data_IF_676295814477
#
_entry.id   IF_676295814477
#
_cell.length_a   1.000
_cell.length_b   1.000
_cell.length_c   1.000
_cell.angle_alpha   90.00
_cell.angle_beta   90.00
_cell.angle_gamma   90.00
#
_symmetry.space_group_name_H-M   'P 1'
#
loop_
_entity.id
_entity.type
_entity.pdbx_description
1 polymer ?
#
# COMPACT_ATOMS: atom_id res chain seq x y z
N UNK A 1 -25.01 -6.64 9.79
CA UNK A 1 -24.58 -8.56 9.46
C UNK A 1 -23.16 -7.86 9.40
N UNK A 2 -22.32 -9.44 9.65
CA UNK A 2 -20.68 -9.40 10.16
C UNK A 2 -20.39 -9.61 8.68
N UNK A 3 -18.87 -9.01 8.45
CA UNK A 3 -18.26 -9.25 7.48
C UNK A 3 -18.26 -10.77 6.79
N UNK A 4 -17.58 -10.68 5.68
CA UNK A 4 -17.74 -12.22 5.08
C UNK A 4 -16.61 -12.53 4.95
N UNK A 5 -15.54 -14.24 5.33
CA UNK A 5 -14.20 -14.32 5.19
C UNK A 5 -14.09 -15.35 4.09
N UNK A 6 -12.98 -15.22 3.31
CA UNK A 6 -12.85 -15.65 2.17
C UNK A 6 -11.04 -16.08 2.20
N UNK A 7 -10.74 -16.96 1.35
CA UNK A 7 -9.39 -17.20 1.40
C UNK A 7 -8.97 -17.46 0.27
N UNK A 8 -7.60 -16.71 -0.42
CA UNK A 8 -6.85 -16.59 -1.60
C UNK A 8 -6.72 -18.32 -1.78
N UNK A 9 -6.60 -18.32 -3.25
CA UNK A 9 -6.50 -19.90 -3.77
C UNK A 9 -7.52 -20.79 -3.40
N UNK A 10 -8.16 -20.83 -2.15
CA UNK A 10 -9.50 -21.87 -1.50
C UNK A 10 -10.26 -21.86 -3.15
N UNK A 11 -10.83 -22.98 -3.08
CA UNK A 11 -11.99 -23.17 -4.26
C UNK A 11 -13.52 -23.28 -3.87
N UNK A 12 -14.18 -22.22 -4.11
CA UNK A 12 -15.82 -22.10 -3.65
C UNK A 12 -16.38 -22.58 -4.51
N UNK A 13 -17.55 -23.10 -4.47
CA UNK A 13 -19.05 -23.45 -5.19
C UNK A 13 -20.07 -22.39 -5.20
N UNK A 14 -20.94 -22.12 -6.15
CA UNK A 14 -21.75 -20.70 -6.09
C UNK A 14 -22.59 -20.88 -5.01
N UNK A 15 -22.68 -22.20 -4.68
CA UNK A 15 -23.95 -22.50 -3.27
C UNK A 15 -22.87 -21.79 -2.42
N UNK A 16 -21.66 -22.03 -2.10
CA UNK A 16 -20.98 -21.65 -0.85
C UNK A 16 -20.93 -20.28 -0.72
N UNK A 17 -20.43 -19.71 -1.63
CA UNK A 17 -20.67 -17.88 -1.67
C UNK A 17 -22.38 -17.49 -1.87
N UNK A 18 -23.29 -18.16 -2.36
CA UNK A 18 -24.38 -17.50 -2.05
C UNK A 18 -24.90 -17.76 -0.20
N UNK A 19 -24.32 -19.03 0.22
CA UNK A 19 -24.58 -18.73 1.43
C UNK A 19 -23.75 -17.77 2.55
N UNK A 20 -22.59 -17.94 2.23
CA UNK A 20 -21.90 -16.87 2.95
C UNK A 20 -22.00 -15.24 2.46
N UNK A 21 -22.34 -15.13 1.48
CA UNK A 21 -22.89 -13.61 1.03
C UNK A 21 -24.02 -13.28 1.53
N UNK A 22 -24.94 -14.63 2.09
CA UNK A 22 -26.21 -13.78 2.23
C UNK A 22 -26.54 -13.05 1.05
N UNK A 23 -27.06 -13.37 -0.31
CA UNK A 23 -27.66 -12.74 -1.35
C UNK A 23 -28.19 -13.29 -2.06
N UNK A 24 -29.35 -12.37 -3.14
CA UNK A 24 -29.83 -13.02 -4.02
C UNK A 24 -28.94 -13.95 -5.03
N UNK A 25 -28.98 -15.11 -5.97
CA UNK A 25 -28.96 -15.65 -6.90
C UNK A 25 -28.16 -14.49 -7.90
N UNK A 26 -29.72 -13.45 -8.06
CA UNK A 26 -29.27 -12.49 -9.07
C UNK A 26 -27.96 -11.41 -8.89
N UNK A 27 -28.14 -11.13 -7.31
CA UNK A 27 -26.83 -10.35 -6.93
C UNK A 27 -25.42 -11.16 -7.09
N UNK A 28 -25.72 -12.48 -6.79
CA UNK A 28 -24.85 -13.18 -6.07
C UNK A 28 -23.53 -13.01 -7.94
N UNK A 29 -24.48 -13.56 -8.81
CA UNK A 29 -24.42 -13.63 -10.41
C UNK A 29 -23.53 -12.31 -11.20
N UNK A 30 -24.37 -11.01 -10.61
CA UNK A 30 -23.62 -9.62 -10.69
C UNK A 30 -22.00 -9.30 -10.15
N UNK A 31 -22.34 -9.81 -8.84
CA UNK A 31 -20.70 -9.68 -8.25
C UNK A 31 -19.82 -10.66 -8.65
N UNK A 32 -20.31 -11.84 -9.06
CA UNK A 32 -19.71 -12.96 -9.56
C UNK A 32 -18.69 -11.98 -11.10
N UNK A 33 -19.79 -11.35 -11.38
CA UNK A 33 -19.36 -10.82 -13.10
C UNK A 33 -18.62 -9.96 -13.00
N UNK A 34 -18.31 -9.07 -12.14
CA UNK A 34 -17.55 -7.59 -11.79
C UNK A 34 -16.63 -8.17 -11.33
N UNK A 35 -16.15 -9.20 -10.60
CA UNK A 35 -15.06 -10.28 -9.91
C UNK A 35 -13.98 -10.64 -10.97
N UNK A 36 -14.82 -11.37 -12.03
CA UNK A 36 -14.46 -12.07 -13.14
C UNK A 36 -13.62 -10.59 -14.34
N UNK A 37 -14.56 -9.74 -14.16
CA UNK A 37 -13.81 -8.47 -15.39
C UNK A 37 -12.93 -8.13 -14.97
N UNK A 38 -12.31 -7.86 -13.41
CA UNK A 38 -11.36 -7.47 -12.65
C UNK A 38 -10.12 -8.36 -12.61
N UNK A 39 -10.57 -9.58 -12.89
CA UNK A 39 -9.34 -10.61 -12.71
C UNK A 39 -9.00 -10.70 -11.54
N UNK A 40 -10.38 -10.57 -10.36
CA UNK A 40 -10.19 -10.87 -8.78
C UNK A 40 -10.24 -12.19 -8.71
N UNK A 41 -11.17 -13.62 -9.58
CA UNK A 41 -12.04 -14.44 -9.49
C UNK A 41 -11.90 -14.68 -10.47
N UNK A 42 -10.78 -16.54 -10.55
CA UNK A 42 -10.55 -17.10 -11.70
C UNK A 42 -11.94 -18.71 -11.42
N UNK A 43 -12.70 -18.93 -12.81
CA UNK A 43 -13.43 -19.64 -12.74
C UNK A 43 -13.06 -21.10 -13.50
N UNK A 44 -12.79 -22.60 -13.08
CA UNK A 44 -12.87 -23.80 -13.50
C UNK A 44 -13.66 -24.46 -13.14
N UNK A 45 -14.24 -25.42 -14.21
CA UNK A 45 -15.29 -26.40 -13.83
C UNK A 45 -16.46 -26.15 -12.62
N UNK A 46 -17.16 -24.97 -12.71
CA UNK A 46 -17.84 -24.91 -11.55
C UNK A 46 -17.43 -24.19 -10.41
N UNK A 47 -15.88 -23.79 -10.34
CA UNK A 47 -15.60 -23.65 -8.96
C UNK A 47 -14.66 -22.31 -9.01
N UNK A 48 -14.85 -21.65 -7.89
CA UNK A 48 -14.32 -20.35 -8.00
C UNK A 48 -13.14 -19.94 -7.33
N UNK A 49 -12.16 -19.26 -7.23
CA UNK A 49 -10.97 -19.57 -6.93
C UNK A 49 -10.59 -17.66 -6.87
N UNK A 50 -10.47 -17.29 -5.50
CA UNK A 50 -9.96 -15.17 -5.29
C UNK A 50 -8.59 -15.70 -5.65
N UNK A 51 -7.91 -14.63 -6.74
CA UNK A 51 -6.35 -14.49 -6.87
C UNK A 51 -5.96 -13.07 -6.18
N UNK A 52 -6.68 -12.38 -5.38
CA UNK A 52 -6.91 -11.56 -4.72
C UNK A 52 -6.76 -11.83 -2.97
N UNK A 53 -5.96 -10.71 -2.46
CA UNK A 53 -6.10 -10.25 -0.83
C UNK A 53 -6.26 -9.05 -0.37
N UNK A 54 -7.12 -8.83 0.08
CA UNK A 54 -7.87 -8.01 1.08
C UNK A 54 -8.96 -7.36 0.93
N UNK A 55 -9.50 -6.22 1.17
CA UNK A 55 -11.06 -6.03 1.16
C UNK A 55 -11.51 -6.03 -0.22
N UNK A 56 -12.74 -6.47 -0.13
CA UNK A 56 -14.28 -6.14 -1.16
C UNK A 56 -15.19 -5.53 -0.63
N UNK A 57 -16.30 -4.59 -1.05
CA UNK A 57 -17.46 -3.93 -0.35
C UNK A 57 -17.93 -4.41 -2.29
N UNK A 58 -19.17 -4.80 -1.57
CA UNK A 58 -20.54 -4.68 -2.86
C UNK A 58 -21.61 -5.13 -1.91
N UNK A 59 -22.70 -4.17 -2.61
CA UNK A 59 -23.82 -3.71 -1.93
C UNK A 59 -24.03 -3.62 -0.75
N UNK A 60 -23.62 -3.00 0.23
CA UNK A 60 -23.61 -2.67 2.07
C UNK A 60 -22.49 -4.02 2.50
N UNK A 61 -21.78 -4.75 1.52
CA UNK A 61 -21.69 -6.41 2.20
C UNK A 61 -20.11 -6.20 1.93
N UNK A 62 -19.29 -6.68 3.30
CA UNK A 62 -18.51 -6.19 3.33
C UNK A 62 -17.56 -7.91 3.25
N UNK A 63 -16.30 -8.10 2.26
CA UNK A 63 -15.80 -9.50 2.09
C UNK A 63 -14.49 -8.81 2.14
N UNK A 64 -13.67 -9.86 3.43
CA UNK A 64 -12.39 -10.05 3.44
C UNK A 64 -11.84 -11.60 2.43
N UNK A 65 -10.77 -11.04 1.87
CA UNK A 65 -10.16 -11.78 1.33
C UNK A 65 -8.65 -11.98 1.83
N UNK A 66 -8.45 -13.84 2.64
CA UNK A 66 -7.23 -13.88 3.14
C UNK A 66 -6.19 -14.22 2.56
N UNK A 67 -5.06 -13.85 2.84
CA UNK A 67 -3.57 -14.67 2.31
C UNK A 67 -3.80 -16.28 2.84
N UNK A 68 -3.44 -16.91 1.61
CA UNK A 68 -3.19 -18.52 2.08
C UNK A 68 -2.45 -19.36 2.84
N UNK A 69 -1.60 -18.32 3.15
CA UNK A 69 -1.15 -19.02 4.40
C UNK A 69 -2.06 -19.36 6.17
N UNK A 70 -3.09 -18.37 6.09
CA UNK A 70 -3.66 -18.42 7.38
C UNK A 70 -4.86 -19.47 7.11
N UNK A 71 -4.54 -20.13 8.27
CA UNK A 71 -5.07 -21.19 8.58
C UNK A 71 -6.67 -21.17 9.49
N UNK A 72 -6.46 -20.15 10.41
CA UNK A 72 -7.48 -19.46 11.68
C UNK A 72 -7.87 -17.58 11.12
N UNK A 73 -8.78 -17.87 10.52
CA UNK A 73 -9.47 -16.63 10.23
C UNK A 73 -9.65 -15.61 11.62
N UNK A 74 -9.23 -14.36 12.02
CA UNK A 74 -9.01 -13.40 12.63
C UNK A 74 -9.09 -12.18 12.39
N UNK A 75 -10.42 -11.28 13.13
CA UNK A 75 -10.29 -10.09 12.78
C UNK A 75 -9.47 -9.32 12.56
N UNK A 76 -8.53 -9.06 13.52
CA UNK A 76 -7.11 -8.44 14.07
C UNK A 76 -6.06 -8.97 12.70
N UNK A 77 -6.38 -10.11 11.99
CA UNK A 77 -5.57 -10.00 11.21
C UNK A 77 -5.95 -9.77 10.01
N UNK A 78 -7.27 -8.91 9.70
CA UNK A 78 -8.00 -7.88 8.48
C UNK A 78 -7.40 -6.53 8.73
N UNK A 79 -7.57 -6.17 10.14
CA UNK A 79 -7.41 -4.72 10.81
C UNK A 79 -5.63 -4.90 10.30
N UNK A 80 -4.83 -5.65 10.75
CA UNK A 80 -3.58 -5.40 10.44
C UNK A 80 -3.03 -5.45 8.70
N UNK A 81 -3.45 -6.28 7.88
CA UNK A 81 -3.52 -6.47 6.34
C UNK A 81 -4.24 -5.08 5.81
N UNK A 82 -4.97 -4.24 6.59
CA UNK A 82 -5.59 -3.68 5.86
C UNK A 82 -4.35 -1.86 6.33
N UNK A 83 -3.86 -1.88 7.23
CA UNK A 83 -2.74 -1.22 7.66
C UNK A 83 -1.56 -1.54 7.38
N UNK A 84 -1.24 -2.72 6.74
CA UNK A 84 -0.20 -3.06 5.73
C UNK A 84 -0.43 -2.51 4.08
N UNK A 85 -1.94 -2.77 3.88
CA UNK A 85 -1.77 -2.11 2.37
C UNK A 85 -1.93 -0.71 2.47
N UNK A 86 -2.37 -0.14 3.35
CA UNK A 86 -2.32 1.26 3.40
C UNK A 86 -0.89 1.82 3.73
N UNK A 87 0.00 1.32 4.79
CA UNK A 87 1.75 1.69 4.58
C UNK A 87 2.64 1.22 3.03
N UNK A 88 1.80 0.41 2.46
CA UNK A 88 2.76 0.14 1.72
C UNK A 88 1.97 0.81 0.59
N UNK A 89 0.70 1.44 0.04
CA UNK A 89 0.47 2.45 -0.58
C UNK A 89 1.09 3.76 -0.57
N UNK A 90 1.73 4.14 0.75
CA UNK A 90 2.32 5.28 1.01
C UNK A 90 3.71 5.22 1.26
N UNK A 91 4.41 4.34 1.15
CA UNK A 91 5.31 4.17 1.03
C UNK A 91 6.27 3.73 -0.17
N UNK A 92 5.41 2.72 -1.43
CA UNK A 92 5.57 2.74 -2.43
C UNK A 92 5.41 3.23 -3.83
N UNK A 93 5.58 3.50 -4.96
CA UNK A 93 5.15 3.68 -6.23
C UNK A 93 4.16 2.54 -6.73
N UNK A 94 3.06 3.11 -6.43
CA UNK A 94 1.91 2.00 -6.99
C UNK A 94 1.99 2.02 -8.72
N UNK A 95 2.18 0.37 -9.28
CA UNK A 95 2.12 0.15 -10.72
C UNK A 95 0.63 0.85 -11.17
N UNK A 96 0.40 0.51 -12.21
CA UNK A 96 -0.81 0.71 -13.06
C UNK A 96 -2.42 0.27 -12.49
N UNK A 97 -1.84 -1.31 -12.50
CA UNK A 97 -2.68 -2.32 -11.66
C UNK A 97 -3.14 -2.07 -10.72
N UNK A 98 -2.60 -1.81 -9.49
CA UNK A 98 -2.26 -1.43 -8.27
C UNK A 98 -3.37 -0.20 -8.12
N UNK A 99 -3.25 0.78 -8.66
CA UNK A 99 -3.99 1.77 -8.50
C UNK A 99 -5.61 1.57 -9.23
N UNK A 100 -5.82 0.13 -9.63
CA UNK A 100 -7.37 -0.39 -9.41
C UNK A 100 -7.73 -0.93 -7.88
N UNK A 101 -7.04 -1.08 -7.19
CA UNK A 101 -7.27 -1.71 -6.15
C UNK A 101 -6.85 -1.21 -4.87
N UNK A 102 -5.97 -0.52 -5.06
CA UNK A 102 -4.55 0.03 -3.40
C UNK A 102 -4.92 1.27 -3.64
N UNK A 103 -5.17 2.36 -4.88
CA UNK A 103 -4.77 3.41 -5.08
C UNK A 103 -6.26 4.73 -5.35
N UNK A 104 -5.72 5.68 -5.95
CA UNK A 104 -7.24 6.37 -6.27
C UNK A 104 -6.76 6.93 -8.00
N UNK A 105 -7.20 6.23 -8.74
CA UNK A 105 -6.74 6.70 -9.97
C UNK A 105 -6.81 8.05 -10.57
N UNK A 106 -5.80 8.59 -10.91
CA UNK A 106 -5.97 10.11 -11.11
C UNK A 106 -6.20 10.60 -12.65
N UNK A 107 -6.70 9.56 -13.51
CA UNK A 107 -7.03 9.95 -14.81
C UNK A 107 -8.53 9.73 -14.96
N UNK A 108 -9.12 10.70 -15.71
CA UNK A 108 -10.69 10.73 -15.89
C UNK A 108 -11.28 9.99 -16.84
N UNK A 109 -11.78 8.90 -16.46
CA UNK A 109 -12.19 7.99 -17.36
C UNK A 109 -12.79 6.53 -16.75
N UNK A 110 -12.28 6.10 -15.64
CA UNK A 110 -12.30 4.81 -15.32
C UNK A 110 -12.80 5.22 -13.69
N UNK A 111 -13.59 4.01 -13.49
CA UNK A 111 -14.26 4.56 -12.26
C UNK A 111 -13.25 4.00 -10.82
N UNK A 112 -12.96 4.90 -10.11
CA UNK A 112 -12.37 5.23 -8.86
C UNK A 112 -13.04 4.34 -8.28
N UNK A 113 -11.81 3.72 -6.74
CA UNK A 113 -12.14 3.39 -5.62
C UNK A 113 -13.18 4.11 -4.55
N UNK A 114 -13.61 2.96 -4.28
CA UNK A 114 -14.38 4.01 -3.32
C UNK A 114 -13.45 3.97 -1.69
N UNK A 115 -13.53 2.84 -1.21
CA UNK A 115 -12.73 2.49 0.17
C UNK A 115 -10.90 3.55 -0.25
N UNK A 116 -10.73 3.50 -1.06
CA UNK A 116 -9.04 4.46 -1.20
C UNK A 116 -9.94 6.09 -1.10
N UNK A 117 -10.77 6.40 -2.02
CA UNK A 117 -10.72 7.99 -1.71
C UNK A 117 -11.54 8.09 -0.39
N UNK A 118 -12.35 7.26 0.23
CA UNK A 118 -12.85 7.53 2.01
C UNK A 118 -11.67 7.69 2.64
N UNK A 119 -10.65 6.54 2.60
CA UNK A 119 -9.46 6.24 3.45
C UNK A 119 -8.69 7.65 3.04
N UNK A 120 -8.67 7.93 2.20
CA UNK A 120 -7.92 9.50 1.75
C UNK A 120 -7.86 10.24 2.47
N UNK A 121 -9.65 10.91 2.33
CA UNK A 121 -9.95 12.31 3.11
C UNK A 121 -10.24 11.86 4.25
N UNK A 122 -10.62 10.80 5.36
CA UNK A 122 -10.29 10.99 6.77
C UNK A 122 -8.80 11.38 6.83
N UNK A 123 -7.76 10.58 6.54
CA UNK A 123 -6.79 10.38 6.76
C UNK A 123 -6.13 12.36 6.57
N UNK A 124 -6.28 12.87 5.40
CA UNK A 124 -6.04 14.15 4.88
C UNK A 124 -6.82 15.28 6.25
N UNK A 125 -8.08 14.53 6.36
CA UNK A 125 -8.83 15.45 7.23
C UNK A 125 -8.08 15.09 9.16
N UNK A 126 -7.74 14.24 9.30
CA UNK A 126 -7.19 14.01 10.21
C UNK A 126 -5.68 14.74 10.95
N UNK A 127 -4.82 14.36 9.89
CA UNK A 127 -3.92 15.25 9.73
C UNK A 127 -3.34 16.42 9.47
N UNK A 128 -3.74 17.01 8.92
CA UNK A 128 -4.56 18.77 8.24
C UNK A 128 -5.49 19.21 8.74
N UNK A 129 -6.74 19.18 9.03
CA UNK A 129 -7.99 19.27 9.16
C UNK A 129 -8.51 19.98 8.43
N UNK A 130 -9.75 20.55 8.16
CA UNK A 130 -10.62 21.42 6.81
C UNK A 130 -9.83 21.57 6.00
N UNK A 131 -10.37 21.80 4.69
CA UNK A 131 -10.10 22.61 3.68
C UNK A 131 -10.20 24.38 4.28
N UNK A 132 -8.97 25.01 3.95
CA UNK A 132 -9.00 26.39 4.30
C UNK A 132 -7.90 26.72 3.11
N UNK A 133 -8.70 28.22 2.79
CA UNK A 133 -7.36 29.32 2.12
C UNK A 133 -7.27 30.26 2.63
N UNK A 134 -5.94 30.56 2.70
CA UNK A 134 -5.43 32.12 3.36
C UNK A 134 -5.83 33.07 2.75
N UNK A 135 -7.11 33.76 3.26
CA UNK A 135 -7.50 35.30 2.70
C UNK A 135 -6.51 36.12 3.36
N UNK A 136 -5.98 37.33 2.39
CA UNK A 136 -5.52 38.55 2.52
C UNK A 136 -6.31 39.27 2.62
N UNK A 137 -6.38 39.77 4.10
CA UNK A 137 -7.39 41.15 4.18
C UNK A 137 -6.26 42.31 4.81
N UNK A 138 -6.91 43.51 4.02
CA UNK A 138 -6.23 44.35 5.04
C UNK A 138 -7.18 45.37 5.99
N UNK A 139 -6.05 45.65 6.66
CA UNK A 139 -6.66 46.70 7.80
C UNK A 139 -5.99 47.85 8.67
N UNK A 140 -7.14 48.78 8.34
CA UNK A 140 -6.43 50.21 8.76
C UNK A 140 -6.05 50.00 9.79
N UNK A 141 -4.39 50.40 9.90
CA UNK A 141 -3.74 50.72 10.75
C UNK A 141 -3.27 49.49 11.65
N UNK A 142 -3.38 48.37 11.15
CA UNK A 142 -3.20 47.10 11.80
C UNK A 142 -1.70 47.07 11.93
N UNK A 143 -1.08 46.08 13.14
CA UNK A 143 0.20 45.77 13.13
C UNK A 143 1.52 45.24 12.12
N UNK A 144 0.35 44.38 11.35
CA UNK A 144 1.25 43.86 10.37
C UNK A 144 1.66 44.06 9.26
N UNK A 145 2.57 43.93 8.18
CA UNK A 145 3.64 44.22 7.29
C UNK A 145 2.77 45.29 6.55
N UNK A 146 3.00 46.31 6.40
CA UNK A 146 2.37 47.86 5.53
C UNK A 146 2.21 47.41 3.95
N UNK A 147 1.07 47.38 3.56
CA UNK A 147 0.87 47.39 2.12
C UNK A 147 0.72 48.92 1.67
N UNK A 148 2.37 49.35 1.42
CA UNK A 148 2.51 50.17 0.49
C UNK A 148 1.62 50.99 -0.50
N UNK A 149 1.89 50.01 -1.35
CA UNK A 149 1.04 50.21 -2.87
C UNK A 149 -0.47 51.28 -2.55
N UNK A 150 -1.10 50.16 -1.55
CA UNK A 150 -2.79 50.92 -0.80
C UNK A 150 -2.33 51.50 -0.04
N UNK A 151 -1.54 51.73 0.16
CA UNK A 151 -1.71 53.00 1.45
C UNK A 151 -1.50 54.26 0.83
N UNK A 152 -0.22 54.24 -0.59
CA UNK A 152 0.00 55.35 -0.80
C UNK A 152 -1.18 56.00 -2.11
N UNK A 153 -1.68 54.69 -2.76
CA UNK A 153 -2.77 54.94 -3.59
C UNK A 153 -4.75 55.47 -2.69
N UNK A 154 -4.64 54.94 -1.42
CA UNK A 154 -5.89 55.22 -0.79
C UNK A 154 -6.13 55.81 0.08
N UNK A 155 -4.65 56.63 0.73
CA UNK A 155 -4.83 57.21 1.97
C UNK A 155 -4.01 58.62 1.61
N UNK A 156 -4.45 59.60 2.80
CA UNK A 156 -4.23 61.02 2.43
C UNK A 156 -2.92 61.11 2.92
N UNK A 157 -2.23 61.63 1.96
CA UNK A 157 -0.63 61.94 2.03
C UNK A 157 -0.74 63.26 3.18
N UNK A 158 0.03 63.31 4.61
CA UNK A 158 0.09 64.87 4.87
C UNK A 158 1.28 64.89 4.77
N UNK A 159 2.00 66.87 4.29
CA UNK A 159 3.30 67.25 4.31
C UNK A 159 3.49 67.70 5.26
N UNK A 160 5.01 67.11 5.89
CA UNK A 160 5.31 67.91 7.23
C UNK A 160 6.80 68.08 6.71
N UNK A 161 7.29 69.59 7.22
CA UNK A 161 8.65 69.62 6.08
C UNK A 161 8.68 69.32 4.66
N UNK A 162 9.63 68.56 4.30
CA UNK A 162 10.06 68.16 3.21
C UNK A 162 10.07 66.99 2.82
N UNK A 163 9.17 66.40 3.78
CA UNK A 163 8.67 64.62 3.95
C UNK A 163 7.20 64.40 3.86
N UNK A 164 6.59 63.41 3.38
CA UNK A 164 5.21 63.54 3.20
C UNK A 164 5.37 62.15 4.29
N UNK A 165 3.97 62.14 5.05
CA UNK A 165 3.65 61.16 5.94
C UNK A 165 2.06 61.05 5.91
N UNK A 166 1.98 59.70 5.83
CA UNK A 166 0.72 59.09 6.02
C UNK A 166 0.26 58.43 7.69
N UNK A 167 -0.81 59.28 7.74
CA UNK A 167 -1.34 58.98 9.56
C UNK A 167 -1.80 57.64 9.53
N UNK A 168 -2.48 57.14 8.28
CA UNK A 168 -3.52 55.83 8.14
C UNK A 168 -2.74 55.33 7.07
N UNK A 169 -2.38 54.00 7.48
CA UNK A 169 -2.07 53.04 6.72
C UNK A 169 -2.86 51.72 6.68
N UNK A 170 -2.61 50.87 5.32
CA UNK A 170 -3.04 49.42 5.33
C UNK A 170 -2.47 48.21 5.79
N UNK A 171 -2.53 47.76 6.56
CA UNK A 171 -1.69 46.18 6.81
C UNK A 171 -2.28 45.26 6.27
N UNK A 172 -1.53 44.11 6.31
CA UNK A 172 -1.79 43.35 5.22
C UNK A 172 -2.12 42.13 6.62
N UNK A 173 -2.92 41.45 6.81
CA UNK A 173 -3.10 40.69 7.82
C UNK A 173 -3.37 39.18 6.78
N UNK A 174 -3.59 37.78 6.85
CA UNK A 174 -3.51 36.72 6.41
C UNK A 174 -4.19 35.82 7.68
N UNK A 175 -5.73 35.69 7.24
CA UNK A 175 -6.73 35.02 7.99
C UNK A 175 -6.93 33.35 7.31
N UNK A 176 -7.12 32.22 7.63
CA UNK A 176 -7.54 31.22 7.53
C UNK A 176 -9.51 31.44 6.99
N UNK A 177 -9.88 31.03 5.52
CA UNK A 177 -11.31 31.73 5.18
C UNK A 177 -11.94 30.01 5.66
N UNK A 178 -12.41 29.66 6.58
CA UNK A 178 -12.77 27.71 7.15
C UNK A 178 -14.75 28.37 6.62
N UNK A 179 -15.21 29.32 6.20
CA UNK A 179 -16.93 29.69 6.01
C UNK A 179 -16.89 29.34 4.11
N UNK A 180 -16.05 29.50 3.47
CA UNK A 180 -15.91 29.00 1.81
C UNK A 180 -16.77 28.15 1.66
N UNK A 181 -17.46 28.00 0.36
CA UNK A 181 -18.41 27.11 0.17
C UNK A 181 -17.57 25.43 -0.09
N UNK A 182 -16.28 26.12 -0.87
CA UNK A 182 -15.52 24.65 -0.97
C UNK A 182 -15.37 23.52 0.75
N UNK A 183 -15.11 24.76 1.62
CA UNK A 183 -14.48 24.16 3.08
C UNK A 183 -16.30 23.22 3.63
N UNK A 184 -17.59 23.62 2.93
CA UNK A 184 -18.68 23.37 3.30
C UNK A 184 -18.73 21.96 2.58
N UNK A 185 -18.63 22.03 1.45
CA UNK A 185 -18.06 20.92 0.72
C UNK A 185 -17.69 19.30 1.40
N UNK A 186 -16.44 20.48 1.69
CA UNK A 186 -15.45 19.14 2.29
C UNK A 186 -16.06 18.14 3.24
N UNK A 187 -17.06 19.30 4.32
CA UNK A 187 -17.45 18.40 6.13
C UNK A 187 -18.46 17.57 5.15
N UNK A 188 -19.53 17.69 4.15
CA UNK A 188 -20.06 17.33 3.45
C UNK A 188 -19.79 15.90 3.25
N UNK A 189 -18.61 15.95 2.18
CA UNK A 189 -18.12 14.68 2.11
C UNK A 189 -17.77 14.13 3.46
N UNK A 190 -16.96 14.48 4.32
CA UNK A 190 -16.25 13.88 5.36
C UNK A 190 -17.46 12.88 5.80
N UNK A 191 -18.71 13.49 5.98
CA UNK A 191 -19.81 13.26 7.22
C UNK A 191 -20.57 11.92 5.89
N UNK A 192 -20.68 12.16 4.77
CA UNK A 192 -21.40 10.79 3.86
C UNK A 192 -20.53 9.94 4.04
N UNK A 193 -19.02 10.21 4.27
CA UNK A 193 -17.92 9.21 4.31
C UNK A 193 -18.08 8.64 5.54
N UNK A 194 -18.02 9.20 6.63
CA UNK A 194 -17.73 8.39 8.03
C UNK A 194 -19.46 8.08 8.48
N UNK A 195 -20.59 8.20 7.39
CA UNK A 195 -21.96 7.59 7.43
C UNK A 195 -21.60 6.07 6.87
N UNK A 196 -21.23 6.39 5.92
CA UNK A 196 -20.69 5.14 4.97
C UNK A 196 -20.22 3.72 5.50
N UNK A 197 -18.63 4.13 6.21
CA UNK A 197 -17.97 3.51 6.97
C UNK A 197 -18.71 2.79 8.22
N UNK A 198 -19.98 3.45 8.91
CA UNK A 198 -20.60 2.84 9.80
C UNK A 198 -21.68 2.36 9.44
N UNK A 199 -22.32 2.22 8.74
CA UNK A 199 -23.85 1.80 8.08
C UNK A 199 -22.72 0.15 7.57
N UNK A 200 -21.76 0.49 6.75
CA UNK A 200 -21.01 -1.09 6.14
C UNK A 200 -20.15 -1.51 7.69
N UNK A 201 -20.07 -1.15 8.55
CA UNK A 201 -19.13 -1.62 9.81
C UNK A 201 -17.48 -1.21 9.20
N UNK A 202 -17.04 -0.94 8.37
CA UNK A 202 -16.05 -0.63 8.06
C UNK A 202 -14.87 0.67 8.69
N UNK A 203 -15.66 0.90 9.41
CA UNK A 203 -15.06 1.86 10.31
C UNK A 203 -13.84 1.08 11.32
N UNK A 204 -15.02 0.22 12.28
CA UNK A 204 -13.71 -1.14 13.17
C UNK A 204 -12.79 -1.14 12.39
N UNK A 205 -12.70 -1.47 11.50
CA UNK A 205 -11.43 -2.40 10.39
C UNK A 205 -10.50 -1.26 10.00
N UNK A 206 -11.11 0.16 9.59
CA UNK A 206 -10.02 1.62 9.17
C UNK A 206 -9.22 1.94 9.86
N UNK A 207 -10.16 1.32 11.43
CA UNK A 207 -9.61 2.29 12.63
C UNK A 207 -10.40 4.24 12.73
N UNK A 208 -11.07 3.95 12.36
CA UNK A 208 -11.73 5.08 12.16
C UNK A 208 -12.86 5.44 13.29
N UNK A 209 -13.14 6.60 13.74
CA UNK A 209 -14.33 7.57 14.55
C UNK A 209 -15.33 7.85 14.00
N UNK A 210 -16.19 8.06 14.31
CA UNK A 210 -17.78 8.79 13.49
C UNK A 210 -16.94 10.08 13.40
N UNK A 211 -16.84 10.70 12.67
CA UNK A 211 -17.29 12.67 12.23
C UNK A 211 -18.57 12.84 12.19
N UNK A 212 -18.48 14.10 13.07
CA UNK A 212 -19.68 15.41 13.67
C UNK A 212 -19.29 16.14 13.74
N UNK A 213 -20.09 16.96 12.58
CA UNK A 213 -19.96 18.64 12.50
C UNK A 213 -21.04 19.25 13.08
N UNK A 214 -20.97 20.70 14.17
CA UNK A 214 -21.66 21.53 14.95
C UNK A 214 -22.82 22.26 14.06
N UNK A 215 -22.14 22.76 12.89
CA UNK A 215 -22.79 23.59 11.90
C UNK A 215 -23.34 22.63 10.33
N UNK A 216 -23.69 21.71 10.54
CA UNK A 216 -24.01 20.54 9.49
C UNK A 216 -25.36 21.59 9.26
N UNK A 217 -25.38 22.36 8.13
CA UNK A 217 -26.10 22.77 7.22
C UNK A 217 -26.31 21.95 5.57
N UNK A 218 -27.61 20.77 5.68
CA UNK A 218 -27.21 20.40 4.50
C UNK A 218 -28.04 20.37 3.59
N UNK A 219 -28.30 22.26 3.43
CA UNK A 219 -28.83 22.31 2.34
C UNK A 219 -27.68 22.83 0.57
N UNK A 220 -26.58 22.16 0.75
CA UNK A 220 -25.41 22.34 -0.66
C UNK A 220 -25.46 20.76 -1.36
N UNK A 221 -26.34 20.98 -2.54
CA UNK A 221 -26.11 19.99 -3.12
C UNK A 221 -24.80 19.59 -3.90
N UNK A 222 -24.31 18.53 -3.95
CA UNK A 222 -23.03 17.84 -4.15
C UNK A 222 -23.39 17.40 -6.10
N UNK A 223 -23.49 18.39 -6.40
CA UNK A 223 -23.86 18.42 -8.27
C UNK A 223 -22.89 18.55 -8.95
N UNK A 224 -23.32 18.38 -10.25
CA UNK A 224 -22.57 19.32 -11.57
C UNK A 224 -21.64 20.56 -11.12
N UNK A 225 -22.82 21.45 -10.31
CA UNK A 225 -22.44 22.92 -9.65
C UNK A 225 -21.01 22.96 -9.12
N UNK A 226 -21.61 21.74 -7.96
CA UNK A 226 -20.50 21.77 -6.97
C UNK A 226 -18.95 21.49 -7.53
N UNK A 227 -19.12 20.79 -8.84
CA UNK A 227 -17.83 20.30 -9.89
C UNK A 227 -16.84 21.37 -9.86
N UNK A 228 -18.22 22.01 -10.82
CA UNK A 228 -17.93 23.20 -11.63
C UNK A 228 -16.94 24.24 -10.47
N UNK A 229 -17.83 24.78 -9.37
CA UNK A 229 -16.93 25.49 -8.12
C UNK A 229 -15.48 24.99 -7.87
N UNK A 230 -15.70 23.25 -7.77
CA UNK A 230 -14.29 23.16 -7.30
C UNK A 230 -13.36 22.85 -8.33
N UNK A 231 -13.28 22.59 -9.55
CA UNK A 231 -12.60 23.06 -10.77
C UNK A 231 -12.00 24.28 -10.85
N UNK A 232 -13.26 25.54 -10.62
CA UNK A 232 -12.81 26.88 -10.96
C UNK A 232 -11.69 27.12 -9.47
N UNK A 233 -11.78 26.76 -8.38
CA UNK A 233 -11.12 26.75 -7.10
C UNK A 233 -9.80 25.76 -7.58
N UNK A 234 -9.70 24.72 -8.13
CA UNK A 234 -8.58 23.58 -8.24
C UNK A 234 -7.31 24.64 -9.41
N UNK A 235 -7.84 25.51 -10.74
CA UNK A 235 -7.39 26.30 -11.30
C UNK A 235 -6.29 27.40 -10.72
N UNK A 236 -7.19 27.89 -9.56
CA UNK A 236 -6.21 29.19 -9.15
C UNK A 236 -4.94 28.69 -7.90
N UNK A 237 -5.34 27.53 -7.37
CA UNK A 237 -5.00 26.83 -6.38
C UNK A 237 -3.24 26.19 -6.46
N UNK A 238 -2.56 26.61 -5.98
CA UNK A 238 -0.53 26.31 -5.82
C UNK A 238 -0.48 25.30 -4.96
N UNK A 239 -1.40 25.29 -3.85
CA UNK A 239 -0.56 24.33 -3.13
C UNK A 239 -1.28 22.46 -3.23
N UNK A 240 -0.07 22.43 -3.27
CA UNK A 240 0.29 20.38 -3.81
C UNK A 240 -1.35 19.40 -2.94
N UNK A 241 -1.32 20.06 -1.53
CA UNK A 241 -2.05 19.04 -0.54
C UNK A 241 -3.44 19.93 -1.02
N UNK A 242 -4.14 20.93 -1.08
CA UNK A 242 -5.56 21.38 -1.83
C UNK A 242 -5.75 21.01 -3.18
N UNK A 243 -4.34 21.09 -3.89
CA UNK A 243 -4.73 20.80 -5.57
C UNK A 243 -5.04 18.93 -5.32
N UNK A 244 -4.63 18.02 -4.46
CA UNK A 244 -4.57 17.37 -4.41
C UNK A 244 -5.88 16.57 -3.74
N UNK A 245 -6.42 17.10 -2.87
CA UNK A 245 -7.49 17.58 -2.08
C UNK A 245 -9.20 17.68 -3.17
N UNK A 246 -8.80 18.72 -3.76
CA UNK A 246 -9.85 19.43 -5.13
C UNK A 246 -10.14 18.13 -5.51
N UNK A 247 -8.96 17.45 -6.59
CA UNK A 247 -9.10 16.40 -7.68
C UNK A 247 -9.86 15.43 -6.55
N UNK A 248 -9.29 14.45 -5.68
CA UNK A 248 -10.27 13.67 -5.00
C UNK A 248 -12.08 14.24 -4.44
N UNK A 249 -11.63 15.28 -4.71
CA UNK A 249 -13.15 15.50 -4.00
C UNK A 249 -14.26 15.49 -5.50
N UNK A 250 -13.89 16.37 -6.68
CA UNK A 250 -14.29 15.93 -7.83
C UNK A 250 -14.35 14.64 -8.08
N UNK A 251 -13.44 13.76 -8.25
CA UNK A 251 -13.23 12.53 -8.43
C UNK A 251 -14.80 11.62 -7.09
N UNK A 252 -14.75 11.41 -6.15
CA UNK A 252 -15.89 11.53 -5.62
C UNK A 252 -16.83 11.66 -6.03
N UNK A 253 -17.42 13.22 -6.26
CA UNK A 253 -18.74 13.86 -6.48
C UNK A 253 -19.31 12.84 -7.69
N UNK A 254 -18.31 13.12 -8.79
CA UNK A 254 -18.11 12.74 -10.11
C UNK A 254 -18.93 11.07 -10.35
N UNK A 255 -18.30 10.35 -9.06
CA UNK A 255 -18.55 8.81 -9.20
C UNK A 255 -19.75 8.77 -8.44
N UNK A 256 -20.27 9.51 -7.50
CA UNK A 256 -21.53 9.69 -6.52
C UNK A 256 -22.75 9.63 -7.48
N UNK A 257 -22.68 10.86 -8.81
CA UNK A 257 -23.66 11.19 -9.38
C UNK A 257 -23.66 10.26 -10.56
N UNK A 258 -22.55 9.58 -11.18
CA UNK A 258 -22.48 8.74 -12.33
C UNK A 258 -22.42 7.32 -11.98
N UNK A 259 -23.11 6.29 -11.16
CA UNK A 259 -23.18 5.21 -10.54
C UNK A 259 -23.85 4.16 -11.81
N UNK A 260 -22.12 4.05 -12.52
CA UNK A 260 -22.64 2.99 -13.72
C UNK A 260 -23.34 1.63 -12.82
N UNK A 261 -23.99 0.46 -13.68
CA UNK A 261 -24.62 -0.38 -13.21
C UNK A 261 -23.61 -1.58 -12.57
N UNK A 262 -22.34 -1.42 -13.37
CA UNK A 262 -21.08 -2.41 -13.07
C UNK A 262 -20.39 -1.66 -11.88
N UNK A 263 -20.12 -0.59 -11.49
CA UNK A 263 -19.03 0.33 -9.78
C UNK A 263 -19.59 0.08 -8.89
N UNK A 264 -20.58 -1.14 -8.62
CA UNK A 264 -21.26 -1.41 -7.36
C UNK A 264 -19.84 -2.06 -6.50
N UNK A 265 -18.62 -2.50 -6.81
CA UNK A 265 -17.58 -3.44 -6.44
C UNK A 265 -16.53 -2.16 -6.10
N UNK A 266 -16.42 -1.99 -4.82
CA UNK A 266 -14.87 -1.43 -4.28
C UNK A 266 -14.26 -2.19 -3.79
N UNK A 267 -12.94 -2.23 -4.39
CA UNK A 267 -11.64 -2.66 -3.56
C UNK A 267 -10.52 -2.30 -2.81
N UNK A 268 -10.04 -2.89 -1.93
CA UNK A 268 -8.79 -2.41 -1.22
C UNK A 268 -7.67 -3.30 -0.99
N UNK A 269 -6.98 -3.59 -1.78
CA UNK A 269 -5.70 -4.27 -1.98
C UNK A 269 -4.92 -4.99 -2.94
N UNK A 270 -5.24 -6.44 -2.93
CA UNK A 270 -3.76 -6.35 -4.04
C UNK A 270 -4.11 -7.75 -4.59
N UNK A 271 -4.05 -8.25 -6.10
CA UNK A 271 -3.69 -9.53 -6.69
C UNK A 271 -2.48 -9.86 -6.61
N UNK A 272 -1.40 -9.01 -6.27
CA UNK A 272 -0.12 -9.21 -6.61
C UNK A 272 0.03 -9.44 -4.85
N UNK A 273 -0.06 -10.57 -3.98
CA UNK A 273 0.18 -10.24 -2.54
C UNK A 273 1.87 -10.65 -2.41
N UNK A 274 2.07 -11.59 -3.47
CA UNK A 274 3.51 -11.93 -3.59
C UNK A 274 4.53 -10.90 -3.41
N UNK A 275 4.05 -9.91 -3.94
CA UNK A 275 5.16 -8.42 -4.18
C UNK A 275 4.97 -7.64 -2.88
N UNK A 276 4.07 -8.00 -2.25
CA UNK A 276 3.57 -6.95 -0.78
C UNK A 276 4.73 -8.21 0.19
N UNK A 277 4.61 -9.10 -0.24
CA UNK A 277 5.66 -9.94 0.96
C UNK A 277 7.18 -9.64 0.90
N UNK A 278 7.58 -9.41 -1.01
CA UNK A 278 8.83 -9.59 -1.19
C UNK A 278 9.28 -8.09 -0.05
N UNK A 279 8.37 -7.07 -0.77
CA UNK A 279 8.97 -6.02 -0.04
C UNK A 279 9.31 -5.62 1.50
N UNK A 280 7.90 -6.21 2.08
CA UNK A 280 8.04 -6.00 3.59
C UNK A 280 9.55 -7.16 4.07
N UNK A 281 9.86 -8.29 3.60
CA UNK A 281 11.18 -9.03 3.96
C UNK A 281 11.92 -8.36 3.48
N UNK A 282 12.42 -7.44 2.21
CA UNK A 282 13.18 -6.66 1.75
C UNK A 282 13.29 -5.40 2.77
N UNK A 283 12.50 -4.70 3.23
CA UNK A 283 12.28 -3.41 4.56
C UNK A 283 13.21 -4.10 5.12
N UNK A 284 12.41 -5.71 6.11
CA UNK A 284 13.18 -5.50 7.55
C UNK A 284 14.32 -6.16 7.81
N UNK A 285 14.72 -6.82 6.70
CA UNK A 285 16.18 -7.25 6.46
C UNK A 285 17.14 -6.66 6.29
N UNK A 286 17.21 -5.14 6.00
CA UNK A 286 17.76 -4.07 5.20
C UNK A 286 19.09 -4.71 4.21
N UNK A 287 18.41 -5.12 2.82
CA UNK A 287 19.17 -5.19 2.01
C UNK A 287 20.11 -4.41 1.56
N UNK A 288 21.56 -5.03 0.81
CA UNK A 288 22.86 -4.37 0.78
C UNK A 288 22.25 -4.46 -1.11
N UNK A 289 21.69 -3.40 -1.51
CA UNK A 289 22.00 -3.08 -3.51
C UNK A 289 22.67 -3.19 -4.12
N UNK A 290 24.29 -2.40 -3.34
CA UNK A 290 25.41 -2.09 -3.64
C UNK A 290 25.89 -3.57 -3.92
N UNK A 291 25.78 -4.42 -3.56
CA UNK A 291 26.69 -5.82 -3.92
C UNK A 291 25.79 -6.55 -4.85
N UNK A 292 24.61 -5.88 -5.53
CA UNK A 292 24.25 -6.58 -6.71
C UNK A 292 24.84 -6.20 -8.16
N UNK A 293 26.17 -5.13 -7.75
CA UNK A 293 27.11 -5.11 -9.26
C UNK A 293 28.32 -6.22 -8.82
N UNK A 294 28.73 -6.92 -7.42
CA UNK A 294 29.16 -7.85 -8.09
C UNK A 294 28.86 -9.28 -8.56
N UNK A 295 28.13 -9.23 -9.14
CA UNK A 295 27.10 -10.63 -10.01
C UNK A 295 26.72 -9.74 -11.30
N UNK A 296 28.00 -10.60 -12.28
CA UNK A 296 28.01 -10.76 -13.43
C UNK A 296 27.15 -10.45 -14.73
N UNK A 297 27.17 -9.52 -15.58
CA UNK A 297 25.81 -9.47 -16.48
C UNK A 297 26.13 -10.64 -17.77
N UNK A 298 24.55 -10.83 -18.36
CA UNK A 298 25.38 -12.09 -19.17
C UNK A 298 25.93 -10.91 -20.52
N UNK A 299 26.80 -11.43 -21.20
CA UNK A 299 27.57 -10.68 -22.46
C UNK A 299 26.42 -11.92 -23.69
N UNK A 300 26.08 -11.13 -24.67
CA UNK A 300 25.24 -11.65 -26.01
C UNK A 300 26.86 -11.46 -27.31
N UNK A 301 27.31 -12.55 -27.54
CA UNK A 301 27.83 -11.74 -28.92
C UNK A 301 27.52 -12.63 -29.94
N UNK A 302 27.45 -11.48 -31.22
CA UNK A 302 27.10 -12.30 -32.27
C UNK A 302 28.21 -12.91 -33.12
N UNK A 303 28.25 -13.41 -34.67
CA UNK A 303 28.95 -14.30 -35.36
C UNK A 303 30.23 -13.47 -35.64
N UNK A 304 29.81 -11.81 -35.67
CA UNK A 304 31.12 -10.92 -36.23
C UNK A 304 31.75 -10.41 -34.40
N UNK A 305 31.60 -11.28 -33.35
CA UNK A 305 31.72 -10.97 -32.08
C UNK A 305 31.74 -9.40 -31.41
N UNK A 306 30.63 -8.64 -31.73
CA UNK A 306 29.71 -7.71 -31.29
C UNK A 306 29.15 -7.98 -30.23
N UNK A 307 29.26 -7.34 -28.61
CA UNK A 307 29.23 -7.50 -27.61
C UNK A 307 28.33 -6.87 -27.18
N UNK A 308 26.87 -7.20 -26.43
CA UNK A 308 26.05 -6.23 -26.04
C UNK A 308 25.64 -7.07 -24.66
N UNK A 309 25.75 -6.13 -23.92
CA UNK A 309 25.00 -6.58 -22.12
C UNK A 309 23.75 -6.61 -21.72
N UNK A 310 23.17 -7.48 -21.20
CA UNK A 310 21.93 -7.60 -21.05
C UNK A 310 21.56 -7.57 -19.37
N UNK A 311 20.32 -7.73 -18.83
CA UNK A 311 20.17 -7.44 -17.39
C UNK A 311 20.51 -8.53 -16.34
N UNK A 312 21.59 -8.30 -15.40
CA UNK A 312 21.96 -9.72 -14.76
C UNK A 312 20.90 -9.97 -13.67
N UNK A 313 21.12 -11.42 -12.75
CA UNK A 313 20.54 -11.83 -11.56
C UNK A 313 19.85 -10.96 -10.70
N UNK A 314 18.73 -11.02 -10.28
CA UNK A 314 18.60 -9.67 -8.81
C UNK A 314 18.34 -10.55 -7.91
N UNK A 315 18.92 -11.03 -6.90
CA UNK A 315 18.46 -11.91 -5.73
C UNK A 315 17.64 -10.60 -4.89
N UNK A 316 16.96 -11.28 -4.25
CA UNK A 316 15.72 -10.23 -3.20
C UNK A 316 16.51 -9.65 -2.06
N UNK A 317 17.42 -10.03 -1.40
CA UNK A 317 17.88 -9.71 0.00
C UNK A 317 19.24 -10.34 0.10
N UNK A 318 20.29 -9.59 -0.24
CA UNK A 318 21.82 -9.39 0.44
C UNK A 318 21.86 -8.90 1.52
N UNK A 319 22.32 -9.07 2.81
CA UNK A 319 22.80 -8.27 4.14
C UNK A 319 23.46 -9.40 4.64
N UNK A 320 24.10 -8.44 5.64
CA UNK A 320 25.18 -9.15 6.74
C UNK A 320 24.77 -9.05 8.63
N UNK A 321 24.58 -9.96 9.14
CA UNK A 321 24.67 -10.30 10.39
C UNK A 321 25.97 -10.23 11.43
N UNK A 322 25.97 -9.50 12.35
CA UNK A 322 26.81 -9.56 13.16
C UNK A 322 26.68 -10.27 14.12
N UNK A 323 27.40 -11.30 14.33
CA UNK A 323 26.66 -12.20 15.50
C UNK A 323 27.84 -13.01 16.18
N UNK A 324 27.95 -12.37 17.86
CA UNK A 324 29.28 -12.14 18.54
C UNK A 324 30.53 -11.74 18.18
N UNK A 325 31.02 -12.73 17.43
CA UNK A 325 32.23 -11.63 16.85
C UNK A 325 32.56 -12.56 14.87
N UNK A 326 31.05 -12.86 15.00
CA UNK A 326 31.46 -13.67 13.28
C UNK A 326 30.43 -12.43 12.73
N UNK A 327 31.04 -12.50 11.60
CA UNK A 327 30.00 -11.82 9.95
C UNK A 327 29.82 -12.78 9.30
N UNK A 328 28.33 -12.96 9.51
CA UNK A 328 26.98 -13.82 8.80
C UNK A 328 27.10 -13.38 7.14
N UNK A 329 27.28 -13.80 6.22
CA UNK A 329 26.25 -13.44 5.12
C UNK A 329 25.27 -13.97 4.77
N UNK A 330 24.12 -13.13 4.56
CA UNK A 330 22.78 -13.69 4.25
C UNK A 330 22.42 -13.33 3.10
N UNK A 331 21.91 -14.50 2.28
CA UNK A 331 21.24 -14.36 0.47
C UNK A 331 20.11 -15.16 0.83
N UNK A 332 18.70 -14.43 0.78
CA UNK A 332 17.93 -14.57 1.52
C UNK A 332 16.50 -14.07 0.22
N UNK A 333 15.79 -15.15 0.11
CA UNK A 333 14.62 -14.88 -0.98
C UNK A 333 13.46 -14.84 -0.38
N UNK A 334 12.45 -14.16 0.03
CA UNK A 334 11.62 -13.99 0.21
C UNK A 334 10.44 -14.74 -0.81
N UNK A 335 9.32 -15.76 -0.42
CA UNK A 335 8.95 -16.85 -1.14
C UNK A 335 7.02 -16.85 -0.90
N UNK A 336 6.56 -16.38 -1.69
CA UNK A 336 5.01 -16.37 -1.00
C UNK A 336 4.73 -17.69 -1.25
N UNK A 337 4.80 -18.87 -0.53
CA UNK A 337 4.16 -20.44 -0.56
C UNK A 337 3.96 -20.51 0.87
N UNK A 338 2.91 -21.60 1.09
CA UNK A 338 2.22 -22.12 2.28
C UNK A 338 2.83 -23.35 2.57
N UNK A 339 3.92 -23.64 2.78
CA UNK A 339 4.95 -24.93 2.65
C UNK A 339 4.14 -26.17 3.71
N UNK A 340 4.15 -27.30 3.28
CA UNK A 340 3.78 -28.23 4.42
C UNK A 340 4.25 -29.64 3.79
N UNK A 341 5.24 -30.16 4.63
CA UNK A 341 5.77 -31.28 4.61
C UNK A 341 5.14 -32.71 4.88
N UNK A 342 3.78 -32.73 5.17
CA UNK A 342 2.69 -33.35 5.55
C UNK A 342 1.71 -33.54 4.73
N UNK A 343 1.92 -33.28 3.23
CA UNK A 343 0.40 -33.45 2.37
C UNK A 343 0.91 -34.30 1.21
N UNK A 344 0.36 -34.73 0.62
CA UNK A 344 0.01 -35.73 -0.98
C UNK A 344 -0.04 -34.40 -1.87
N UNK A 345 -0.03 -33.31 -1.44
CA UNK A 345 0.18 -32.43 -2.34
C UNK A 345 1.31 -31.77 -2.55
N UNK A 346 2.51 -31.65 -2.10
CA UNK A 346 3.96 -30.80 -2.30
C UNK A 346 4.34 -30.29 -3.06
N UNK A 347 4.09 -30.63 -4.52
CA UNK A 347 4.33 -30.31 -5.44
C UNK A 347 3.91 -28.86 -5.65
N UNK A 348 2.41 -28.37 -5.23
CA UNK A 348 1.60 -27.33 -5.44
C UNK A 348 1.95 -26.04 -4.73
N UNK A 349 2.57 -26.52 -3.67
CA UNK A 349 2.64 -25.44 -1.93
C UNK A 349 3.94 -25.18 -1.78
N UNK A 350 4.86 -25.20 -2.77
CA UNK A 350 6.39 -25.58 -2.39
C UNK A 350 7.34 -25.00 -3.55
N UNK A 351 8.14 -23.74 -3.09
CA UNK A 351 9.10 -23.66 -3.97
C UNK A 351 9.87 -24.35 -5.32
N UNK A 352 8.99 -24.09 -6.71
CA UNK A 352 9.69 -24.92 -7.57
C UNK A 352 11.10 -24.95 -8.35
N UNK A 353 11.10 -26.16 -9.09
CA UNK A 353 12.55 -26.35 -9.85
C UNK A 353 13.46 -24.70 -9.73
N UNK A 354 12.43 -23.78 -11.01
CA UNK A 354 13.02 -22.95 -11.14
C UNK A 354 13.89 -21.83 -9.58
N UNK A 355 12.44 -21.85 -8.80
CA UNK A 355 13.05 -20.81 -7.59
C UNK A 355 14.13 -21.79 -6.94
N UNK A 356 14.43 -22.75 -6.77
CA UNK A 356 15.75 -23.57 -6.40
C UNK A 356 16.74 -23.26 -7.53
N UNK A 357 16.47 -22.99 -8.66
CA UNK A 357 17.85 -23.42 -9.33
C UNK A 357 18.16 -22.04 -9.66
N UNK A 358 17.92 -20.84 -9.50
CA UNK A 358 18.25 -19.75 -9.53
C UNK A 358 18.36 -18.83 -7.92
N UNK A 359 17.77 -19.90 -6.87
CA UNK A 359 18.58 -19.26 -5.60
C UNK A 359 20.01 -19.77 -5.19
N UNK A 360 20.34 -20.88 -6.09
CA UNK A 360 21.35 -21.50 -6.25
C UNK A 360 22.94 -20.65 -7.51
N UNK A 361 22.06 -20.05 -8.52
CA UNK A 361 22.64 -19.68 -8.72
C UNK A 361 23.12 -18.01 -8.55
N UNK A 362 21.95 -17.83 -7.94
CA UNK A 362 22.93 -16.43 -6.93
C UNK A 362 24.24 -16.37 -6.07
N UNK A 363 23.86 -17.63 -5.42
CA UNK A 363 25.22 -18.52 -4.43
C UNK A 363 25.74 -18.32 -5.01
N UNK A 364 26.12 -19.30 -6.02
CA UNK A 364 27.62 -19.50 -7.32
C UNK A 364 27.75 -17.72 -7.62
N UNK A 365 27.21 -17.27 -7.79
CA UNK A 365 27.62 -15.57 -9.23
C UNK A 365 28.81 -14.70 -7.70
N UNK A 366 28.30 -14.77 -6.36
CA UNK A 366 28.69 -14.49 -4.88
C UNK A 366 30.21 -15.01 -4.83
N UNK A 367 30.22 -16.28 -5.50
CA UNK A 367 31.57 -16.69 -5.16
C UNK A 367 32.73 -16.32 -4.59
N UNK A 368 33.26 -15.52 -5.81
CA UNK A 368 34.63 -14.93 -5.82
C UNK A 368 34.84 -13.57 -5.48
N UNK A 369 33.05 -12.74 -4.74
CA UNK A 369 33.23 -11.79 -3.59
C UNK A 369 33.15 -12.65 -2.28
N UNK A 370 32.43 -13.50 -1.78
CA UNK A 370 33.07 -13.93 -1.22
C UNK A 370 34.52 -14.36 -0.78
N UNK A 371 35.33 -14.87 -1.39
CA UNK A 371 36.73 -15.40 -0.88
C UNK A 371 37.52 -14.07 -0.97
N UNK A 372 37.18 -13.11 -1.69
CA UNK A 372 37.96 -11.79 -1.52
C UNK A 372 37.32 -11.15 -0.47
N UNK A 373 36.15 -11.20 0.49
CA UNK A 373 35.94 -10.61 1.64
C UNK A 373 36.33 -11.59 2.28
N UNK A 374 37.15 -13.11 2.45
CA UNK A 374 37.04 -14.05 3.58
C UNK A 374 35.97 -13.96 4.51
N UNK A 375 34.49 -14.17 3.64
CA UNK A 375 33.02 -14.95 4.35
C UNK A 375 33.49 -16.38 4.31
N UNK A 376 33.77 -16.70 6.03
CA UNK A 376 33.29 -18.32 6.39
C UNK A 376 32.11 -18.61 6.73
N UNK A 377 30.96 -17.81 6.74
CA UNK A 377 29.53 -18.57 7.56
C UNK A 377 28.95 -17.59 6.12
N UNK A 378 27.88 -18.72 5.52
CA UNK A 378 27.26 -18.04 4.34
C UNK A 378 25.89 -18.65 5.06
N UNK A 379 24.63 -17.81 4.78
CA UNK A 379 23.39 -18.53 4.83
C UNK A 379 22.89 -18.38 3.51
N UNK A 380 21.61 -19.19 2.76
CA UNK A 380 21.08 -19.27 1.93
C UNK A 380 19.72 -19.68 2.14
N UNK A 381 18.58 -19.05 1.82
CA UNK A 381 17.78 -19.44 2.32
C UNK A 381 16.29 -18.55 1.71
N UNK A 382 15.36 -19.20 1.89
CA UNK A 382 13.71 -18.87 1.49
C UNK A 382 13.14 -18.62 2.72
N UNK A 383 12.31 -17.17 2.19
CA UNK A 383 11.69 -16.72 3.82
C UNK A 383 10.21 -16.97 3.15
N UNK A 384 9.85 -17.78 3.68
CA UNK A 384 8.36 -17.93 3.71
C UNK A 384 7.08 -17.50 4.93
N UNK A 385 5.98 -16.96 4.47
CA UNK A 385 5.08 -16.11 5.68
C UNK A 385 4.63 -17.51 5.90
N UNK A 386 4.38 -17.92 7.35
CA UNK A 386 3.47 -18.56 8.60
C UNK A 386 2.42 -17.56 9.31
N UNK A 387 1.40 -18.40 9.91
CA UNK A 387 0.39 -17.78 10.71
C UNK A 387 0.54 -18.13 12.06
N UNK A 388 1.74 -19.01 12.50
CA UNK A 388 2.51 -18.94 13.90
C UNK A 388 2.96 -17.90 14.65
N UNK A 389 3.15 -17.61 15.68
CA UNK A 389 3.86 -16.78 16.60
C UNK A 389 5.15 -16.71 16.48
N UNK A 390 6.19 -17.95 15.92
CA UNK A 390 6.91 -17.94 15.87
C UNK A 390 7.71 -18.22 14.47
N UNK A 391 9.39 -17.34 14.78
CA UNK A 391 10.16 -18.17 13.80
C UNK A 391 10.66 -19.30 13.46
N UNK A 392 10.71 -20.25 12.26
CA UNK A 392 10.97 -21.92 12.43
C UNK A 392 11.60 -21.88 10.94
N UNK A 393 12.45 -22.60 11.48
CA UNK A 393 13.51 -23.67 10.45
C UNK A 393 12.33 -24.75 9.88
N UNK A 394 11.61 -24.25 9.18
CA UNK A 394 11.11 -25.69 8.35
C UNK A 394 11.73 -26.92 8.02
N UNK A 395 12.69 -26.80 7.45
CA UNK A 395 13.83 -27.67 6.70
C UNK A 395 14.95 -26.91 5.98
N UNK A 396 15.26 -27.73 4.46
CA UNK A 396 16.41 -27.14 3.65
C UNK A 396 15.88 -28.37 2.86
N UNK A 397 15.95 -27.22 1.50
CA UNK A 397 16.21 -28.03 -0.20
C UNK A 397 17.51 -28.40 -0.85
N UNK A 398 17.59 -29.61 -0.97
CA UNK A 398 19.25 -29.75 -1.93
C UNK A 398 18.69 -30.28 -3.04
N UNK A 399 19.73 -30.17 -3.91
CA UNK A 399 19.98 -30.74 -5.49
C UNK A 399 21.19 -31.49 -5.12
N UNK A 400 21.27 -33.24 -5.42
CA UNK A 400 22.22 -34.00 -5.08
C UNK A 400 23.36 -33.48 -6.11
N UNK A 401 23.54 -33.19 -7.19
CA UNK A 401 24.71 -32.89 -8.26
C UNK A 401 25.03 -31.63 -8.16
N UNK A 402 24.46 -30.47 -7.43
CA UNK A 402 24.98 -29.20 -6.91
C UNK A 402 25.73 -29.56 -5.72
N UNK A 403 25.95 -30.66 -4.47
CA UNK A 403 26.61 -30.28 -4.16
C UNK A 403 28.31 -30.40 -3.90
N UNK A 404 28.41 -30.65 -5.55
CA UNK A 404 29.92 -30.74 -5.97
C UNK A 404 30.64 -29.23 -5.77
N UNK A 405 29.98 -27.75 -6.33
CA UNK A 405 30.04 -26.95 -5.95
C UNK A 405 29.87 -26.69 -4.73
N UNK A 406 30.40 -25.20 -4.02
CA UNK A 406 30.77 -24.00 -3.08
C UNK A 406 29.84 -23.85 -2.61
N UNK A 407 28.23 -24.19 -2.77
CA UNK A 407 26.95 -23.98 -2.39
C UNK A 407 26.56 -24.49 -0.72
N UNK A 408 25.63 -23.68 -0.27
CA UNK A 408 25.01 -24.02 0.68
C UNK A 408 23.83 -24.71 0.23
N UNK A 409 23.14 -25.37 0.95
CA UNK A 409 22.01 -26.03 0.84
C UNK A 409 20.72 -24.73 1.42
N UNK A 410 19.98 -24.72 0.28
CA UNK A 410 19.11 -23.63 0.90
C UNK A 410 17.95 -24.02 1.88
N UNK A 411 18.00 -22.91 2.84
CA UNK A 411 16.94 -23.29 4.12
C UNK A 411 15.63 -22.58 3.83
N UNK A 412 14.84 -23.44 4.32
CA UNK A 412 13.26 -22.75 4.04
C UNK A 412 13.06 -22.29 5.75
N UNK A 413 12.82 -21.12 5.77
CA UNK A 413 12.66 -20.59 7.19
C UNK A 413 11.48 -19.76 7.21
N UNK A 414 10.43 -20.35 7.91
CA UNK A 414 9.47 -19.43 8.17
C UNK A 414 9.18 -18.17 9.09
N UNK A 415 8.41 -17.58 8.75
CA UNK A 415 8.65 -15.81 9.30
C UNK A 415 7.16 -16.17 9.71
N UNK A 416 6.41 -15.31 11.15
CA UNK A 416 5.31 -15.35 11.63
C UNK A 416 4.92 -13.36 10.91
N UNK A 417 3.75 -13.77 9.68
CA UNK A 417 3.58 -12.84 9.32
C UNK A 417 3.10 -11.76 10.00
N UNK A 418 2.58 -12.16 10.85
CA UNK A 418 1.94 -10.60 11.73
C UNK A 418 2.61 -10.20 12.36
N UNK A 419 4.11 -10.50 12.96
CA UNK A 419 5.15 -9.50 13.32
C UNK A 419 5.73 -9.07 12.41
N UNK A 420 6.05 -10.04 11.37
CA UNK A 420 7.29 -9.29 10.22
C UNK A 420 5.71 -8.12 9.75
N UNK A 421 4.85 -7.99 9.40
CA UNK A 421 3.97 -7.27 9.02
C UNK A 421 3.85 -5.58 10.01
N UNK A 422 3.91 -5.64 11.13
CA UNK A 422 4.23 -5.34 12.82
C UNK A 422 5.56 -4.21 12.09
N UNK A 423 6.35 -5.26 12.17
CA UNK A 423 8.10 -4.56 12.03
C UNK A 423 7.77 -3.40 10.31
N UNK A 424 7.16 -4.11 9.52
CA UNK A 424 7.24 -3.23 8.21
C UNK A 424 6.45 -1.80 8.98
N UNK A 425 5.17 -2.21 8.87
CA UNK A 425 3.96 -0.65 9.28
C UNK A 425 4.81 0.03 10.39
N UNK A 426 5.79 -0.58 11.49
CA UNK A 426 6.19 0.39 12.26
C UNK A 426 7.51 0.95 11.93
N UNK A 427 7.88 0.86 10.54
CA UNK A 427 9.15 0.77 10.14
C UNK A 427 10.44 0.36 11.08
N UNK A 428 10.87 -0.54 11.20
CA UNK A 428 11.76 -1.63 12.45
C UNK A 428 11.94 -2.74 11.46
N UNK A 429 13.32 -2.44 11.58
CA UNK A 429 14.26 -3.56 11.27
C UNK A 429 14.42 -4.90 12.27
N UNK A 430 14.82 -6.07 11.51
CA UNK A 430 15.22 -6.77 12.96
C UNK A 430 16.78 -6.84 13.31
N UNK A 431 16.38 -7.17 14.62
CA UNK A 431 18.03 -6.97 15.19
C UNK A 431 18.84 -8.01 14.69
N UNK A 432 19.96 -8.41 15.23
CA UNK A 432 21.02 -9.36 15.00
C UNK A 432 20.77 -10.45 15.47
N UNK A 433 19.98 -10.31 16.88
CA UNK A 433 19.75 -11.06 17.97
C UNK A 433 18.68 -12.22 17.15
N UNK A 434 17.28 -11.51 16.78
CA UNK A 434 16.52 -12.35 16.32
C UNK A 434 17.14 -13.29 14.41
N UNK A 435 17.95 -12.43 14.05
CA UNK A 435 18.79 -12.68 12.93
C UNK A 435 19.58 -14.30 13.96
N UNK A 436 20.20 -14.30 14.35
CA UNK A 436 20.68 -15.15 15.34
C UNK A 436 19.72 -16.40 15.69
N UNK A 437 18.75 -16.06 16.36
CA UNK A 437 17.83 -17.28 16.74
C UNK A 437 17.25 -17.92 15.33
N UNK A 438 16.86 -17.05 14.45
CA UNK A 438 16.32 -17.83 13.54
C UNK A 438 17.66 -18.56 12.20
N UNK A 439 18.56 -18.43 12.68
CA UNK A 439 19.75 -19.13 11.51
C UNK A 439 20.68 -20.03 12.09
N UNK A 440 20.84 -19.51 13.16
CA UNK A 440 21.91 -20.40 14.14
C UNK A 440 21.72 -21.55 15.02
N UNK A 441 20.56 -20.16 16.29
CA UNK A 441 20.32 -20.89 17.24
C UNK A 441 19.56 -22.26 17.06
N UNK A 442 18.57 -21.92 15.56
CA UNK A 442 17.78 -23.10 15.64
C UNK A 442 18.47 -23.95 14.62
N UNK A 443 19.04 -24.16 14.50
CA UNK A 443 19.85 -25.62 13.86
C UNK A 443 20.37 -26.41 15.06
N UNK A 444 19.71 -28.07 15.08
CA UNK A 444 20.67 -28.63 15.82
C UNK A 444 21.50 -28.73 14.93
N UNK A 445 22.93 -28.67 15.74
CA UNK A 445 24.58 -29.19 15.30
C UNK A 445 24.62 -30.76 14.54
#
# INVERSE_FOLDING_TARGET
MGPIYIKELLPYTMRELQAKLNVTESDLKRIIANLMEKNIIDRKNMIYVFKYVGLIESFGRVMFVYPKYIGHINENQAVQLIRLFREYSRSEKLEHEEFETLGIQRTSGQSSNLIPLIDFFIQDYLESGLYSNDITIHELNGVNEIDWEKTVNESTAYKVGNQFVHLDYYSIDRMQDTYDLITKMHKIILAECSDYLIKTGLNYFLGYSKIVFDDYNQSIELDEVAITALDNELNNQFNDRNITLLKNMITYISRRNYVSPNDNVSFFGTKHFHKIWEKVCIYIFTNMPQLYKEIDRPIWEDNLGNKLSARSLSPDIITEANIGSDTFFLLLDAKYYNISFNENNFENKNPKLEDITKQYLYDLALEDYYKRMEYNNKINAFLVPNESEEFKLLGKVYINFLKQLPLKDILIVSLPAEIVYKYYIFKRKLSNEIISELFIDGYPS
#
